data_IF_855856759630
#
_entry.id   IF_855856759630
#
_cell.length_a   1.000
_cell.length_b   1.000
_cell.length_c   1.000
_cell.angle_alpha   90.00
_cell.angle_beta   90.00
_cell.angle_gamma   90.00
#
_symmetry.space_group_name_H-M   'P 1'
#
loop_
_entity.id
_entity.type
_entity.pdbx_description
1 polymer ?
#
# COMPACT_ATOMS: atom_id res chain seq x y z
N UNK A 1 -18.38 32.06 72.05
CA UNK A 1 -19.08 32.32 70.53
C UNK A 1 -17.88 31.89 69.19
N UNK A 2 -18.16 31.44 68.47
CA UNK A 2 -17.40 31.54 67.28
C UNK A 2 -16.13 30.55 67.09
N UNK A 3 -16.51 29.21 67.32
CA UNK A 3 -15.98 28.23 65.83
C UNK A 3 -16.96 27.37 65.38
N UNK A 4 -17.72 27.43 64.45
CA UNK A 4 -18.17 26.93 63.73
C UNK A 4 -18.50 27.34 62.03
N UNK A 5 -16.96 27.03 61.70
CA UNK A 5 -17.23 27.07 59.87
C UNK A 5 -16.09 26.15 59.62
N UNK A 6 -15.88 25.13 59.92
CA UNK A 6 -15.40 24.39 59.52
C UNK A 6 -15.59 23.07 58.55
N UNK A 7 -16.72 22.71 58.24
CA UNK A 7 -17.20 21.82 57.48
C UNK A 7 -18.04 22.13 56.36
N UNK A 8 -17.63 22.29 55.21
CA UNK A 8 -18.12 22.94 54.07
C UNK A 8 -16.93 22.76 52.83
N UNK A 9 -16.01 21.87 52.75
CA UNK A 9 -14.89 21.83 51.64
C UNK A 9 -14.70 20.34 51.64
N UNK A 10 -15.89 19.69 51.27
CA UNK A 10 -16.55 18.34 50.68
C UNK A 10 -17.16 18.77 49.22
N UNK A 11 -16.68 17.95 48.29
CA UNK A 11 -17.51 17.98 46.99
C UNK A 11 -16.90 19.05 45.80
N UNK A 12 -15.54 19.27 45.98
CA UNK A 12 -15.02 19.24 44.03
C UNK A 12 -14.06 17.75 44.13
N UNK A 13 -14.52 16.77 43.13
CA UNK A 13 -14.25 16.02 42.50
C UNK A 13 -14.18 16.29 41.46
N UNK A 14 -13.87 17.12 40.90
CA UNK A 14 -13.84 17.14 39.30
C UNK A 14 -13.45 16.03 38.45
N UNK A 15 -14.55 15.20 38.01
CA UNK A 15 -14.59 14.12 37.20
C UNK A 15 -13.91 14.57 35.78
N UNK A 16 -12.20 14.69 36.12
CA UNK A 16 -11.47 14.12 35.06
C UNK A 16 -11.67 13.47 33.74
N UNK A 17 -12.68 13.49 32.87
CA UNK A 17 -12.39 12.47 32.00
C UNK A 17 -11.20 12.96 31.17
N UNK A 18 -9.94 11.94 31.52
CA UNK A 18 -9.19 11.80 30.84
C UNK A 18 -9.69 11.09 29.57
N UNK A 19 -9.85 12.18 28.43
CA UNK A 19 -10.13 11.65 26.74
C UNK A 19 -8.30 10.82 26.60
N UNK A 20 -8.80 9.87 27.00
CA UNK A 20 -7.91 9.12 26.08
C UNK A 20 -8.19 8.79 24.93
N UNK A 21 -6.87 9.66 24.67
CA UNK A 21 -6.43 9.88 23.52
C UNK A 21 -6.33 8.07 23.07
N UNK A 22 -6.68 7.91 22.04
CA UNK A 22 -6.37 6.38 21.11
C UNK A 22 -5.44 6.48 21.00
N UNK A 23 -4.09 5.85 21.88
CA UNK A 23 -2.61 5.31 21.81
C UNK A 23 -3.17 4.08 21.68
N UNK A 24 -2.56 4.07 19.58
CA UNK A 24 -2.92 2.69 19.15
C UNK A 24 -2.33 1.50 20.51
N UNK A 25 -3.26 0.67 19.68
CA UNK A 25 -3.49 -0.79 20.71
C UNK A 25 -1.96 -0.83 21.20
N UNK A 26 -1.59 -1.13 22.52
CA UNK A 26 -0.62 -1.27 22.95
C UNK A 26 0.48 -2.60 22.17
N UNK A 27 -0.45 -3.57 21.43
CA UNK A 27 -0.21 -4.65 20.38
C UNK A 27 0.37 -4.75 18.83
N UNK A 28 0.11 -3.59 18.82
CA UNK A 28 0.75 -3.41 17.10
C UNK A 28 1.73 -2.09 17.08
N UNK A 29 2.75 -2.30 16.65
CA UNK A 29 3.85 -1.21 16.57
C UNK A 29 4.62 -1.32 15.05
N UNK A 30 4.42 -0.63 13.92
CA UNK A 30 4.98 -0.69 12.75
C UNK A 30 6.39 0.44 13.16
N UNK A 31 7.51 0.04 12.29
CA UNK A 31 8.87 0.55 12.87
C UNK A 31 8.58 1.91 11.98
N UNK A 32 9.42 2.75 12.84
CA UNK A 32 9.64 3.98 12.18
C UNK A 32 10.45 4.68 11.18
N UNK A 33 11.16 2.92 10.73
CA UNK A 33 12.31 3.13 9.99
C UNK A 33 11.98 2.57 8.63
N UNK A 34 11.62 2.75 7.40
CA UNK A 34 11.57 1.77 5.68
C UNK A 34 12.81 0.98 6.00
N UNK A 35 12.47 0.05 5.82
CA UNK A 35 13.70 -1.21 5.79
C UNK A 35 14.31 -1.13 4.31
N UNK A 36 13.26 -0.67 3.09
CA UNK A 36 12.92 -0.65 1.74
C UNK A 36 12.17 0.19 1.07
N UNK A 37 12.86 1.01 0.02
CA UNK A 37 11.90 2.00 -0.37
C UNK A 37 11.69 2.46 -1.38
N UNK A 38 10.73 2.01 -2.78
CA UNK A 38 10.82 2.50 -4.05
C UNK A 38 9.92 3.67 -4.42
N UNK A 39 10.59 4.53 -5.36
CA UNK A 39 9.45 5.74 -5.53
C UNK A 39 9.99 6.44 -6.99
N UNK A 40 10.65 5.75 -7.58
CA UNK A 40 11.21 5.68 -9.06
C UNK A 40 11.61 5.07 -9.85
N UNK A 41 10.20 4.86 -10.18
CA UNK A 41 10.74 3.22 -11.25
C UNK A 41 9.29 3.57 -12.73
N UNK A 42 9.84 3.11 -13.52
CA UNK A 42 9.18 3.06 -14.82
C UNK A 42 8.25 1.91 -15.34
N UNK A 43 7.10 2.28 -15.52
CA UNK A 43 5.87 1.80 -16.01
C UNK A 43 5.94 1.90 -17.56
N UNK A 44 5.93 0.55 -18.44
CA UNK A 44 5.76 0.02 -19.45
C UNK A 44 4.92 -0.01 -20.03
N UNK A 45 4.01 0.19 -21.16
CA UNK A 45 3.16 -0.48 -21.78
C UNK A 45 3.69 -0.14 -23.13
N UNK A 46 3.18 -1.51 -23.77
CA UNK A 46 2.81 -1.44 -25.58
C UNK A 46 1.49 -1.05 -26.27
N UNK A 47 1.35 0.09 -26.45
CA UNK A 47 -0.24 0.33 -26.87
C UNK A 47 -0.33 -0.59 -28.28
N UNK A 48 -1.87 0.06 -28.67
CA UNK A 48 -2.66 -1.26 -29.99
C UNK A 48 -1.83 -0.88 -30.89
N UNK A 49 -0.61 0.32 -31.34
CA UNK A 49 0.18 0.51 -32.21
C UNK A 49 1.60 -0.58 -31.98
N UNK A 50 1.99 -1.03 -31.65
CA UNK A 50 3.05 -1.91 -30.99
C UNK A 50 4.17 -0.95 -30.03
N UNK A 51 3.67 0.13 -29.78
CA UNK A 51 4.69 0.98 -29.60
C UNK A 51 5.02 0.94 -28.05
N UNK A 52 5.87 1.01 -27.44
CA UNK A 52 6.43 0.84 -25.74
C UNK A 52 6.36 2.93 -25.57
N UNK A 53 5.43 2.78 -24.07
CA UNK A 53 5.67 4.08 -23.75
C UNK A 53 5.68 3.81 -22.35
N UNK A 54 5.99 5.43 -21.78
CA UNK A 54 6.58 4.94 -20.10
C UNK A 54 6.16 5.62 -19.56
N UNK A 55 5.49 5.51 -18.11
CA UNK A 55 5.34 6.83 -17.35
C UNK A 55 6.30 6.48 -15.85
N UNK A 56 6.36 7.36 -15.28
CA UNK A 56 7.44 7.27 -13.94
C UNK A 56 6.05 7.13 -12.77
N UNK A 57 6.29 6.09 -12.23
CA UNK A 57 5.49 5.03 -11.15
C UNK A 57 4.12 4.66 -11.60
N UNK A 58 4.08 5.06 -12.65
CA UNK A 58 2.57 4.64 -13.39
C UNK A 58 2.69 3.53 -14.78
N UNK A 59 2.16 2.71 -15.15
CA UNK A 59 1.96 2.26 -15.91
C UNK A 59 1.38 3.07 -17.14
N UNK A 60 1.42 3.51 -17.99
CA UNK A 60 0.78 4.73 -18.83
C UNK A 60 -0.38 4.17 -18.84
N UNK A 61 -2.00 5.04 -19.59
CA UNK A 61 -2.94 4.24 -20.01
C UNK A 61 -2.94 4.64 -21.44
N UNK A 62 -3.38 3.57 -22.24
CA UNK A 62 -3.38 3.19 -23.64
C UNK A 62 -4.55 4.21 -24.28
N UNK A 63 -4.02 5.43 -24.87
CA UNK A 63 -4.33 6.64 -25.09
C UNK A 63 -4.28 6.31 -26.34
N UNK A 64 -4.78 7.06 -27.64
CA UNK A 64 -4.41 7.04 -29.09
C UNK A 64 -3.81 8.31 -28.99
N UNK A 65 -2.29 8.24 -30.11
CA UNK A 65 -1.70 9.20 -30.50
C UNK A 65 -2.13 10.96 -30.20
N UNK A 66 -3.24 11.06 -30.36
CA UNK A 66 -4.09 12.65 -30.58
C UNK A 66 -4.54 13.10 -28.54
N UNK A 67 -4.86 11.62 -27.84
CA UNK A 67 -4.97 12.02 -26.60
C UNK A 67 -3.71 12.21 -25.80
N UNK A 68 -2.81 11.76 -26.35
CA UNK A 68 -1.05 11.54 -25.18
C UNK A 68 -1.66 12.56 -24.25
N UNK A 69 -1.62 14.04 -25.03
CA UNK A 69 -2.08 15.19 -23.52
C UNK A 69 -2.64 15.04 -22.39
N UNK A 70 -3.66 13.72 -22.55
CA UNK A 70 -5.21 13.58 -21.57
C UNK A 70 -4.20 12.28 -20.41
N UNK A 71 -2.85 12.13 -20.51
CA UNK A 71 -2.21 10.86 -19.72
C UNK A 71 -2.02 11.14 -18.49
N UNK A 72 -1.87 12.51 -17.90
CA UNK A 72 -1.90 12.75 -16.34
C UNK A 72 -3.38 12.86 -16.15
N UNK A 73 -4.33 13.74 -17.11
CA UNK A 73 -5.89 14.13 -16.73
C UNK A 73 -6.62 12.76 -16.19
N UNK A 74 -7.39 13.15 -15.06
CA UNK A 74 -8.59 12.25 -14.24
C UNK A 74 -8.01 11.10 -13.98
N UNK A 75 -8.54 9.81 -14.59
CA UNK A 75 -8.57 8.54 -14.74
C UNK A 75 -7.63 8.27 -15.50
N UNK A 76 -7.31 8.66 -16.61
CA UNK A 76 -5.88 8.43 -17.04
C UNK A 76 -4.93 8.41 -16.19
N UNK A 77 -4.60 9.54 -15.43
CA UNK A 77 -4.24 9.72 -14.44
C UNK A 77 -3.18 9.02 -13.55
N UNK A 78 -4.18 7.68 -13.80
CA UNK A 78 -4.18 6.48 -12.10
C UNK A 78 -4.04 5.41 -12.71
N UNK A 79 -3.01 5.79 -14.18
CA UNK A 79 -2.49 4.61 -14.87
C UNK A 79 -3.06 3.44 -15.66
N UNK A 80 -2.72 2.30 -16.65
CA UNK A 80 -3.68 1.51 -16.88
C UNK A 80 -4.08 0.53 -16.14
N UNK A 81 -5.17 0.14 -15.95
CA UNK A 81 -6.08 -0.65 -14.86
C UNK A 81 -5.75 -0.33 -13.50
N UNK A 82 -5.75 0.89 -13.65
CA UNK A 82 -5.11 1.84 -11.92
C UNK A 82 -3.58 1.46 -11.56
N UNK A 83 -2.72 0.64 -12.59
CA UNK A 83 -1.16 0.86 -12.14
C UNK A 83 -0.69 2.08 -11.88
N UNK A 84 -0.64 2.76 -10.78
CA UNK A 84 0.27 3.15 -10.37
C UNK A 84 0.59 3.45 -8.96
N UNK A 85 1.46 4.23 -8.30
CA UNK A 85 2.11 4.11 -6.89
C UNK A 85 3.06 5.75 -7.02
N UNK A 86 2.78 6.34 -5.50
CA UNK A 86 3.75 7.28 -5.43
C UNK A 86 5.00 6.96 -4.20
N UNK A 87 4.47 5.87 -3.59
CA UNK A 87 6.20 4.77 -3.10
C UNK A 87 5.19 3.38 -3.11
N UNK A 88 6.15 2.93 -2.79
CA UNK A 88 6.08 1.29 -2.14
C UNK A 88 7.33 1.34 -1.33
N UNK A 89 6.72 0.98 0.20
CA UNK A 89 7.47 0.82 1.13
C UNK A 89 7.34 -0.49 2.53
N UNK A 90 8.82 -1.16 2.93
CA UNK A 90 8.66 -1.90 3.79
C UNK A 90 9.47 -1.70 4.80
N UNK A 91 8.60 -2.35 5.98
CA UNK A 91 8.64 -2.25 7.34
C UNK A 91 8.92 -3.17 7.69
N UNK A 92 9.43 -3.55 9.35
CA UNK A 92 9.29 -4.04 10.62
C UNK A 92 7.72 -3.88 11.44
N UNK A 93 6.53 -4.75 11.68
CA UNK A 93 5.31 -4.70 12.28
C UNK A 93 5.70 -5.52 13.66
N UNK A 94 5.30 -5.03 14.64
CA UNK A 94 5.52 -6.17 15.74
C UNK A 94 4.14 -6.07 16.13
N UNK A 95 3.16 -7.37 16.38
CA UNK A 95 1.86 -7.75 16.69
C UNK A 95 1.80 -8.45 17.63
N UNK A 96 1.24 -7.93 18.69
CA UNK A 96 1.81 -8.36 20.12
C UNK A 96 3.00 -9.03 20.47
N UNK A 97 3.34 -10.40 20.42
CA UNK A 97 5.24 -10.38 21.08
C UNK A 97 5.73 -11.17 19.59
N UNK A 98 5.09 -10.88 18.57
CA UNK A 98 5.83 -11.58 17.37
C UNK A 98 6.24 -10.67 16.17
N UNK A 99 7.12 -10.32 15.85
CA UNK A 99 7.83 -9.51 14.71
C UNK A 99 7.24 -10.70 12.75
N UNK A 100 6.62 -9.26 12.11
CA UNK A 100 6.35 -9.51 10.60
C UNK A 100 6.55 -8.36 9.92
N UNK A 101 6.28 -8.47 8.69
CA UNK A 101 6.82 -7.42 7.52
C UNK A 101 5.03 -6.91 7.21
N UNK A 102 5.27 -5.71 7.05
CA UNK A 102 4.42 -5.00 5.82
C UNK A 102 4.91 -4.65 5.01
N UNK A 103 4.28 -4.72 4.19
CA UNK A 103 3.96 -3.65 2.56
C UNK A 103 3.68 -2.51 2.44
N UNK A 104 3.51 -1.75 1.84
CA UNK A 104 2.66 -0.59 2.16
C UNK A 104 2.95 -0.17 1.13
N UNK A 105 2.08 0.27 -0.10
CA UNK A 105 2.03 0.84 -1.39
C UNK A 105 1.10 2.14 -0.89
N UNK A 106 1.72 3.16 -1.27
CA UNK A 106 0.37 4.50 -1.63
C UNK A 106 0.06 5.07 -2.62
N UNK A 107 -0.90 5.00 -3.27
CA UNK A 107 -1.18 5.22 -4.88
C UNK A 107 -2.32 6.62 -4.74
N UNK A 108 -2.46 6.77 -6.71
CA UNK A 108 -3.67 8.16 -6.22
C UNK A 108 -4.82 7.22 -6.85
N UNK A 109 -5.93 7.43 -6.65
CA UNK A 109 -7.31 7.08 -7.05
C UNK A 109 -8.13 8.55 -7.39
N UNK A 110 -9.08 7.54 -7.64
CA UNK A 110 -10.29 8.96 -7.66
C UNK A 110 -11.19 8.43 -8.15
N UNK A 111 -12.52 8.97 -7.73
CA UNK A 111 -13.87 9.03 -8.15
C UNK A 111 -15.04 10.04 -9.02
N UNK A 112 -15.72 9.77 -9.92
CA UNK A 112 -16.49 10.69 -10.58
C UNK A 112 -17.56 10.35 -9.26
N UNK A 113 -18.28 12.07 -9.38
CA UNK A 113 -19.04 12.71 -8.32
C UNK A 113 -20.57 11.90 -9.27
N UNK A 114 -20.23 12.03 -10.39
CA UNK A 114 -21.26 11.25 -11.20
C UNK A 114 -20.72 10.18 -12.01
N UNK A 115 -20.83 8.92 -11.49
CA UNK A 115 -20.14 7.74 -12.19
C UNK A 115 -20.96 7.35 -13.66
N UNK A 116 -22.49 7.50 -13.99
CA UNK A 116 -23.18 7.25 -15.36
C UNK A 116 -22.75 8.13 -16.33
N UNK A 117 -22.68 9.31 -15.66
CA UNK A 117 -21.81 10.18 -17.07
C UNK A 117 -20.24 10.86 -17.28
N UNK A 118 -19.84 10.13 -16.29
CA UNK A 118 -18.00 10.35 -16.09
C UNK A 118 -18.14 12.00 -15.97
N UNK A 119 -18.88 12.70 -14.97
CA UNK A 119 -18.56 14.18 -14.49
C UNK A 119 -18.67 14.62 -13.28
N UNK A 120 -17.52 15.04 -13.14
CA UNK A 120 -17.17 15.61 -11.68
C UNK A 120 -16.16 14.90 -11.13
N UNK A 121 -14.80 14.85 -11.81
CA UNK A 121 -13.79 14.16 -11.15
C UNK A 121 -13.22 14.16 -9.86
N UNK A 122 -13.04 13.38 -8.67
CA UNK A 122 -12.08 13.76 -7.60
C UNK A 122 -11.37 12.98 -7.30
N UNK A 123 -9.94 12.95 -7.44
CA UNK A 123 -8.94 12.82 -7.23
C UNK A 123 -8.33 12.71 -5.41
N UNK A 124 -7.87 11.63 -5.72
CA UNK A 124 -7.99 11.23 -3.55
C UNK A 124 -6.56 10.00 -3.86
N UNK A 125 -5.86 10.56 -2.58
CA UNK A 125 -5.25 9.02 -2.50
C UNK A 125 -5.39 7.86 -1.74
N UNK A 126 -4.78 7.19 -1.77
CA UNK A 126 -5.13 5.69 -1.07
C UNK A 126 -4.19 5.07 -1.17
N UNK A 127 -3.81 3.96 0.13
CA UNK A 127 -2.95 2.69 0.30
C UNK A 127 -3.25 1.57 0.03
N UNK A 128 -2.65 0.30 -0.25
CA UNK A 128 -2.90 -1.20 0.45
C UNK A 128 -1.58 -1.17 0.88
N UNK A 129 -2.12 -2.05 2.35
CA UNK A 129 -0.89 -2.82 2.45
C UNK A 129 -1.02 -4.37 3.31
N UNK A 130 -0.12 -4.99 3.02
CA UNK A 130 0.08 -6.19 3.14
C UNK A 130 0.61 -6.91 4.26
N UNK A 131 0.35 -7.33 5.66
CA UNK A 131 1.08 -8.00 6.58
C UNK A 131 1.40 -9.56 6.59
N UNK A 132 2.50 -10.07 6.47
CA UNK A 132 3.11 -11.37 6.42
C UNK A 132 4.52 -11.48 6.96
N UNK A 133 4.32 -13.23 7.42
CA UNK A 133 5.69 -13.60 7.89
C UNK A 133 6.98 -13.14 7.38
N UNK A 134 7.93 -12.24 7.89
CA UNK A 134 9.00 -11.69 7.22
C UNK A 134 9.87 -13.39 6.17
N UNK A 135 10.07 -14.01 6.79
CA UNK A 135 10.23 -15.49 5.82
C UNK A 135 9.81 -15.75 4.41
N UNK A 136 8.35 -15.08 4.56
CA UNK A 136 8.24 -15.02 3.00
C UNK A 136 8.79 -14.72 1.68
N UNK A 137 9.67 -13.84 2.03
CA UNK A 137 10.56 -12.89 1.53
C UNK A 137 11.71 -13.89 1.11
N UNK A 138 11.90 -15.00 1.56
CA UNK A 138 13.08 -16.02 0.98
C UNK A 138 12.74 -16.31 -0.24
N UNK A 139 11.41 -16.50 -1.12
CA UNK A 139 10.85 -16.87 -1.80
C UNK A 139 11.29 -15.76 -2.80
N UNK A 140 11.55 -15.05 -3.13
CA UNK A 140 12.10 -13.87 -3.57
C UNK A 140 13.80 -13.83 -3.76
N UNK A 141 14.46 -14.86 -3.26
CA UNK A 141 15.65 -15.28 -3.48
C UNK A 141 16.02 -16.34 -4.61
N UNK A 142 17.42 -16.19 -4.58
CA UNK A 142 18.31 -17.48 -5.41
C UNK A 142 17.50 -17.30 -6.76
N UNK A 143 16.66 -16.06 -7.67
CA UNK A 143 15.88 -16.05 -8.97
C UNK A 143 17.14 -16.38 -10.24
N UNK A 144 16.70 -17.05 -11.12
CA UNK A 144 17.36 -16.94 -12.56
C UNK A 144 17.17 -16.11 -13.31
N UNK A 145 18.47 -15.64 -14.19
CA UNK A 145 18.33 -14.34 -14.77
C UNK A 145 17.27 -14.74 -16.34
N UNK A 146 16.50 -14.43 -16.78
CA UNK A 146 15.79 -14.32 -18.00
C UNK A 146 14.38 -15.77 -17.77
N UNK A 147 13.93 -15.89 -16.41
CA UNK A 147 12.89 -16.69 -15.88
C UNK A 147 12.01 -15.41 -15.45
N UNK A 148 10.67 -16.03 -16.05
CA UNK A 148 9.27 -15.46 -15.67
C UNK A 148 9.36 -16.21 -14.09
N UNK A 149 9.03 -15.69 -13.21
CA UNK A 149 8.46 -15.85 -11.73
C UNK A 149 7.30 -15.31 -11.73
N UNK A 150 6.37 -16.13 -11.31
CA UNK A 150 4.73 -15.65 -10.65
C UNK A 150 4.97 -16.07 -8.88
N UNK A 151 5.21 -15.40 -7.95
CA UNK A 151 5.62 -15.64 -6.50
C UNK A 151 4.19 -14.96 -6.00
N UNK A 152 4.05 -16.23 -5.01
CA UNK A 152 2.45 -15.56 -4.10
C UNK A 152 3.58 -15.66 -2.74
N UNK A 153 3.09 -14.59 -2.32
CA UNK A 153 3.39 -13.93 -0.66
C UNK A 153 2.66 -13.89 -0.10
N UNK A 154 2.22 -15.39 1.16
CA UNK A 154 0.86 -15.31 2.02
C UNK A 154 0.88 -14.49 3.02
N UNK A 155 0.05 -14.13 2.99
CA UNK A 155 -0.60 -13.01 3.66
C UNK A 155 -1.24 -13.02 5.15
N UNK A 156 -1.12 -12.32 5.96
CA UNK A 156 -1.73 -12.74 7.32
C UNK A 156 -3.13 -11.72 7.18
N UNK A 157 -2.87 -10.16 6.68
CA UNK A 157 -3.83 -9.17 6.64
C UNK A 157 -3.41 -9.37 5.63
N UNK A 158 -4.24 -8.14 4.69
CA UNK A 158 -4.63 -7.44 2.88
C UNK A 158 -5.82 -6.67 3.49
N UNK A 159 -5.05 -4.98 3.53
CA UNK A 159 -6.59 -4.29 3.36
C UNK A 159 -6.07 -2.90 2.85
N UNK A 160 -7.28 -2.63 1.55
CA UNK A 160 -6.99 -1.17 1.01
C UNK A 160 -7.96 -0.15 1.80
N UNK A 161 -6.88 1.02 2.10
CA UNK A 161 -7.67 2.04 2.74
C UNK A 161 -7.95 4.10 1.98
N UNK A 162 -9.13 3.64 1.58
CA UNK A 162 -9.29 4.76 0.02
C UNK A 162 -9.48 6.11 1.03
N UNK A 163 -8.95 7.24 -0.06
CA UNK A 163 -9.32 8.63 0.44
C UNK A 163 -8.83 9.00 1.94
N UNK A 164 -7.52 8.70 1.77
CA UNK A 164 -6.69 8.86 3.08
C UNK A 164 -6.17 10.46 3.09
N UNK A 165 -6.15 10.75 4.32
CA UNK A 165 -6.02 12.56 4.88
C UNK A 165 -4.55 12.57 4.27
N UNK A 166 -4.17 13.90 4.09
CA UNK A 166 -2.50 14.18 3.79
C UNK A 166 -1.33 13.79 5.14
N UNK A 167 -2.54 13.84 6.22
CA UNK A 167 -1.16 13.78 7.53
C UNK A 167 -1.48 12.03 7.99
N UNK A 168 -2.35 11.62 7.17
CA UNK A 168 -2.34 9.83 7.27
C UNK A 168 -0.94 9.07 7.49
N UNK A 169 -0.64 8.61 8.10
CA UNK A 169 0.53 7.79 9.00
C UNK A 169 0.51 6.59 9.26
N UNK A 170 1.52 5.80 9.43
CA UNK A 170 1.59 4.44 9.80
C UNK A 170 0.65 4.40 10.99
N UNK A 171 0.58 5.01 12.44
CA UNK A 171 -0.38 5.29 13.30
C UNK A 171 -1.49 5.19 12.83
N UNK A 172 -2.09 5.27 11.41
CA UNK A 172 -3.66 5.18 11.48
C UNK A 172 -3.37 3.70 10.93
N UNK A 173 -2.57 3.24 10.11
CA UNK A 173 -2.12 1.81 9.71
C UNK A 173 -2.32 0.62 11.24
N UNK A 174 -1.63 0.80 11.91
CA UNK A 174 -1.94 0.36 13.15
C UNK A 174 -3.16 0.79 14.29
N UNK A 175 -3.90 1.41 13.77
CA UNK A 175 -4.93 1.63 14.33
C UNK A 175 -6.00 1.02 13.48
N UNK A 176 -5.91 0.88 12.11
CA UNK A 176 -6.47 -0.08 11.11
C UNK A 176 -6.54 -1.84 11.37
N UNK A 177 -5.27 -1.84 11.80
CA UNK A 177 -5.30 -3.59 12.29
C UNK A 177 -5.75 -3.88 13.14
N UNK A 178 -5.30 -2.92 14.55
CA UNK A 178 -5.73 -3.61 15.68
C UNK A 178 -7.52 -3.81 15.63
N UNK A 179 -8.34 -2.68 15.03
CA UNK A 179 -9.98 -3.60 14.82
C UNK A 179 -10.02 -4.47 14.01
N UNK A 180 -9.30 -4.95 13.61
CA UNK A 180 -9.19 -6.32 12.37
C UNK A 180 -8.95 -7.73 13.55
N UNK A 181 -8.13 -7.03 14.31
CA UNK A 181 -7.34 -8.18 15.14
C UNK A 181 -8.86 -8.28 16.30
N UNK A 182 -8.43 -7.24 17.15
CA UNK A 182 -9.85 -7.46 18.16
C UNK A 182 -11.32 -8.44 17.92
N UNK A 183 -11.63 -8.19 16.42
CA UNK A 183 -12.90 -8.50 16.12
C UNK A 183 -13.53 -7.38 16.10
N UNK A 184 -13.42 -6.16 16.48
CA UNK A 184 -14.34 -5.39 15.98
C UNK A 184 -14.98 -5.01 14.81
N UNK A 185 -14.39 -5.48 13.61
CA UNK A 185 -14.84 -5.73 12.21
C UNK A 185 -14.64 -6.74 11.73
N UNK A 186 -15.41 -7.21 11.02
CA UNK A 186 -15.36 -8.40 10.06
C UNK A 186 -13.83 -8.49 9.05
N UNK A 187 -13.49 -9.92 9.46
CA UNK A 187 -12.09 -9.89 8.93
C UNK A 187 -12.11 -9.72 7.56
N UNK A 188 -11.20 -9.06 6.77
CA UNK A 188 -11.27 -8.77 5.29
C UNK A 188 -11.44 -10.42 4.48
N UNK A 189 -12.09 -10.37 3.55
CA UNK A 189 -10.98 -11.78 2.25
C UNK A 189 -9.47 -11.43 2.40
N UNK A 190 -9.02 -12.89 2.82
CA UNK A 190 -7.67 -13.20 3.30
C UNK A 190 -7.57 -12.84 1.22
N UNK A 191 -6.10 -11.96 0.97
CA UNK A 191 -6.18 -11.67 0.09
C UNK A 191 -4.37 -11.79 -0.26
N UNK A 192 -3.77 -12.99 -1.05
CA UNK A 192 -2.49 -12.68 -0.52
C UNK A 192 -2.01 -11.85 -1.83
N UNK A 193 -0.12 -11.57 -1.42
CA UNK A 193 0.27 -10.94 -2.87
C UNK A 193 1.24 -11.83 -3.60
N UNK A 194 0.77 -11.74 -4.88
CA UNK A 194 1.84 -11.86 -6.01
C UNK A 194 2.68 -10.73 -6.44
N UNK A 195 3.58 -11.31 -6.66
CA UNK A 195 5.35 -10.78 -7.03
C UNK A 195 4.69 -11.29 -8.81
N UNK A 196 4.54 -10.74 -9.45
CA UNK A 196 5.25 -11.38 -10.79
C UNK A 196 6.56 -10.46 -11.34
N UNK A 197 7.71 -11.18 -11.58
CA UNK A 197 8.86 -10.98 -11.85
C UNK A 197 9.65 -11.44 -13.06
N UNK A 198 10.52 -10.50 -13.68
CA UNK A 198 11.85 -11.26 -14.54
C UNK A 198 12.79 -10.53 -14.26
N UNK A 199 13.95 -10.96 -14.29
CA UNK A 199 15.15 -10.65 -14.21
C UNK A 199 16.22 -10.10 -15.78
N UNK A 200 15.92 -9.26 -16.12
CA UNK A 200 16.52 -8.57 -17.45
C UNK A 200 17.44 -7.82 -17.74
N UNK A 201 18.44 -8.34 -18.12
CA UNK A 201 19.95 -7.76 -17.65
C UNK A 201 20.39 -7.09 -16.54
N UNK A 202 20.35 -5.94 -16.19
CA UNK A 202 20.74 -5.19 -15.08
C UNK A 202 18.91 -4.62 -14.51
N UNK A 203 18.18 -4.91 -14.83
CA UNK A 203 17.32 -4.63 -14.44
C UNK A 203 15.91 -5.67 -13.80
N UNK A 204 15.06 -5.41 -13.37
CA UNK A 204 14.12 -6.50 -12.83
C UNK A 204 12.93 -5.61 -13.75
N UNK A 205 11.91 -6.15 -13.97
CA UNK A 205 10.79 -5.89 -15.08
C UNK A 205 9.74 -6.87 -13.47
N UNK A 206 8.75 -6.31 -13.51
CA UNK A 206 7.92 -6.86 -12.52
C UNK A 206 6.08 -6.25 -12.09
N UNK A 207 5.72 -6.98 -11.68
CA UNK A 207 4.04 -6.40 -11.15
C UNK A 207 4.25 -6.99 -9.80
N UNK A 208 3.04 -5.87 -8.83
CA UNK A 208 3.00 -6.11 -7.55
C UNK A 208 1.22 -5.88 -7.48
N UNK A 209 0.85 -6.75 -7.27
CA UNK A 209 -0.83 -7.18 -7.63
C UNK A 209 -0.88 -7.83 -6.16
N UNK A 210 -2.60 -7.19 -5.99
CA UNK A 210 -2.74 -8.62 -4.77
C UNK A 210 -3.52 -9.98 -5.51
N UNK A 211 -3.30 -11.08 -5.23
CA UNK A 211 -3.92 -12.17 -5.89
C UNK A 211 -5.17 -12.72 -5.37
N UNK A 212 -6.11 -12.35 -6.49
CA UNK A 212 -7.81 -13.20 -6.07
C UNK A 212 -7.39 -14.51 -6.92
N UNK A 213 -8.58 -15.49 -6.17
CA UNK A 213 -8.41 -17.16 -6.58
C UNK A 213 -8.41 -17.19 -8.08
N UNK A 214 -8.74 -16.28 -8.72
CA UNK A 214 -9.20 -16.09 -10.01
C UNK A 214 -7.99 -15.63 -11.40
N UNK A 215 -6.83 -14.72 -10.30
CA UNK A 215 -5.67 -14.03 -11.48
C UNK A 215 -5.00 -15.28 -11.77
N UNK A 216 -5.02 -14.76 -13.17
CA UNK A 216 -4.17 -15.48 -14.29
C UNK A 216 -2.96 -14.76 -13.91
N UNK A 217 -1.83 -15.31 -13.60
CA UNK A 217 -0.49 -15.19 -14.10
C UNK A 217 -0.02 -14.52 -14.83
N UNK A 218 0.89 -12.94 -14.59
CA UNK A 218 0.77 -12.16 -15.52
C UNK A 218 2.14 -12.37 -16.31
N UNK A 219 2.03 -12.26 -17.58
CA UNK A 219 3.43 -12.64 -18.67
C UNK A 219 4.44 -11.56 -18.60
N UNK A 220 4.36 -10.55 -18.05
CA UNK A 220 5.21 -9.50 -18.27
C UNK A 220 5.09 -9.13 -19.95
N UNK A 221 4.50 -9.05 -20.98
CA UNK A 221 4.49 -9.33 -22.22
C UNK A 221 3.83 -7.82 -22.91
N UNK A 222 2.95 -7.52 -21.79
CA UNK A 222 2.60 -5.53 -22.30
C UNK A 222 2.53 -4.70 -21.47
N UNK A 223 2.78 -4.99 -20.52
CA UNK A 223 3.03 -4.15 -19.66
C UNK A 223 3.69 -4.70 -18.04
N UNK A 224 4.40 -3.72 -17.72
CA UNK A 224 5.54 -4.08 -16.33
C UNK A 224 5.51 -2.90 -16.12
N UNK A 225 6.25 -2.76 -14.43
CA UNK A 225 7.10 -1.94 -14.16
C UNK A 225 8.92 -2.19 -14.11
N UNK A 226 10.09 -1.27 -14.38
CA UNK A 226 11.09 -1.73 -14.62
C UNK A 226 11.66 -0.70 -13.75
N UNK A 227 12.73 -1.62 -12.72
CA UNK A 227 13.84 -0.59 -12.39
C UNK A 227 14.96 -1.24 -11.98
N UNK A 228 16.29 -0.67 -11.66
CA UNK A 228 17.50 -1.74 -11.74
C UNK A 228 17.43 -2.38 -10.82
N UNK A 229 18.00 -3.71 -10.74
CA UNK A 229 18.06 -4.61 -9.60
C UNK A 229 18.54 -4.24 -8.81
N UNK A 230 18.98 -3.58 -8.26
CA UNK A 230 19.71 -3.22 -6.94
C UNK A 230 18.63 -2.35 -6.14
N UNK A 231 17.52 -1.53 -6.83
CA UNK A 231 16.55 -0.57 -6.20
C UNK A 231 15.52 -1.54 -5.59
N UNK A 232 15.54 -2.67 -6.69
CA UNK A 232 14.33 -3.49 -6.39
C UNK A 232 14.37 -4.91 -5.17
N UNK A 233 15.75 -5.34 -4.96
CA UNK A 233 17.12 -5.90 -4.04
C UNK A 233 16.56 -4.92 -2.78
N UNK A 234 16.62 -3.71 -2.44
CA UNK A 234 16.91 -2.98 -1.72
C UNK A 234 14.99 -2.67 -1.02
N UNK A 235 14.05 -2.67 -1.84
CA UNK A 235 12.97 -2.81 -1.63
C UNK A 235 12.39 -3.84 -0.70
N UNK A 236 12.80 -4.90 -1.06
CA UNK A 236 12.84 -6.46 -0.41
C UNK A 236 14.06 -7.12 0.44
N UNK A 237 14.60 -5.75 0.59
CA UNK A 237 15.93 -6.61 1.89
C UNK A 237 16.68 -8.09 1.22
N UNK A 238 16.85 -8.18 0.20
CA UNK A 238 16.86 -9.49 -0.14
C UNK A 238 18.85 -9.81 -0.20
N UNK A 239 19.61 -9.21 0.43
CA UNK A 239 20.91 -9.10 0.82
C UNK A 239 20.85 -10.48 2.07
#
# INVERSE_FOLDING_TARGET
MKNLYLLFICFLTTTIFAQGSMTAPHSINIGSVAKGKMWDVYGWLQNDTGKWISGRNKIPANLAAQFKNLSDFEQNGLGENGENFTYMELRDITIYDSLYTILIKKYKDGYYKNPAYHTGWTPQNSITYYVFRTNELEKLKGLDKNELYNIKINTLYCRTIRNIDPKFSTVNIAQDLAKVISGAEAAPFKEDLMVTLKLYKDNVRFLITTCVSYTAPFDLIKYYYETPTENFIKLFKLE
#
